data_IF_057903449391
#
_entry.id   IF_057903449391
#
_cell.length_a   1.000
_cell.length_b   1.000
_cell.length_c   1.000
_cell.angle_alpha   90.00
_cell.angle_beta   90.00
_cell.angle_gamma   90.00
#
_symmetry.space_group_name_H-M   'P 1'
#
loop_
_entity.id
_entity.type
_entity.pdbx_description
1 polymer ?
#
# COMPACT_ATOMS: atom_id res chain seq x y z
N UNK A 1 17.10 2.96 -0.02
CA UNK A 1 16.02 2.96 -1.15
C UNK A 1 15.48 1.46 -1.05
N UNK A 2 14.13 1.32 -1.53
CA UNK A 2 13.43 -0.12 -1.89
C UNK A 2 13.52 0.27 -3.23
N UNK A 3 13.27 -1.51 -3.61
CA UNK A 3 13.44 -1.83 -4.89
C UNK A 3 11.88 -1.15 -6.20
N UNK A 4 11.89 -0.88 -7.24
CA UNK A 4 10.56 -0.07 -7.86
C UNK A 4 9.82 -1.00 -7.84
N UNK A 5 9.89 -2.47 -7.52
CA UNK A 5 8.85 -3.44 -7.78
C UNK A 5 8.40 -3.50 -6.24
N UNK A 6 7.19 -3.74 -6.23
CA UNK A 6 6.82 -3.48 -4.90
C UNK A 6 6.77 -5.15 -4.17
N UNK A 7 6.73 -6.21 -4.79
CA UNK A 7 6.49 -7.55 -4.88
C UNK A 7 7.76 -7.85 -4.56
N UNK A 8 8.92 -7.35 -4.75
CA UNK A 8 10.30 -7.09 -3.79
C UNK A 8 10.64 -6.79 -2.36
N UNK A 9 9.25 -6.15 -1.74
CA UNK A 9 9.59 -5.37 -0.39
C UNK A 9 9.89 -6.25 0.26
N UNK A 10 11.01 -6.51 1.16
CA UNK A 10 10.95 -6.50 2.77
C UNK A 10 9.88 -6.02 3.51
N UNK A 11 9.73 -6.13 5.03
CA UNK A 11 9.06 -5.56 6.39
C UNK A 11 9.91 -4.84 6.14
N UNK A 12 11.11 -4.13 6.16
CA UNK A 12 11.51 -3.23 6.36
C UNK A 12 11.32 -2.48 5.66
N UNK A 13 11.57 -2.69 4.43
CA UNK A 13 11.12 -1.87 2.87
C UNK A 13 9.78 -1.19 3.30
N UNK A 14 9.01 -1.78 3.75
CA UNK A 14 7.47 -1.07 3.68
C UNK A 14 7.74 -0.79 4.72
N UNK A 15 8.04 -0.55 6.01
CA UNK A 15 8.37 0.44 7.15
C UNK A 15 9.43 1.63 6.77
N UNK A 16 9.87 1.63 6.00
CA UNK A 16 11.05 2.62 5.56
C UNK A 16 9.97 3.64 4.36
N UNK A 17 9.35 2.73 3.56
CA UNK A 17 8.38 3.84 2.79
C UNK A 17 7.28 4.09 3.49
N UNK A 18 6.54 3.87 4.47
CA UNK A 18 5.70 4.90 5.01
C UNK A 18 6.14 5.60 6.33
N UNK A 19 7.43 5.60 6.55
CA UNK A 19 8.11 6.70 7.38
C UNK A 19 8.39 7.81 6.57
N UNK A 20 9.18 7.18 5.03
CA UNK A 20 9.29 8.37 4.40
C UNK A 20 8.14 8.84 3.56
N UNK A 21 7.05 8.73 3.27
CA UNK A 21 6.26 9.02 3.10
C UNK A 21 5.54 9.62 3.97
N UNK A 22 5.80 10.21 5.20
CA UNK A 22 4.87 10.64 6.23
C UNK A 22 3.52 9.67 6.58
N UNK A 23 3.39 8.44 6.10
CA UNK A 23 2.66 7.32 6.75
C UNK A 23 2.61 6.63 7.94
N UNK A 24 3.68 7.00 8.96
CA UNK A 24 3.64 6.64 10.37
C UNK A 24 2.65 5.98 10.62
N UNK A 25 1.06 7.05 10.52
CA UNK A 25 -0.10 6.55 11.46
C UNK A 25 -0.74 5.03 11.12
N UNK A 26 0.09 4.66 9.55
CA UNK A 26 -0.23 2.73 9.51
C UNK A 26 0.34 1.90 9.62
N UNK A 27 1.54 2.57 10.63
CA UNK A 27 2.85 1.48 10.63
C UNK A 27 2.41 0.44 11.43
N UNK A 28 1.16 0.34 12.86
CA UNK A 28 0.45 -0.45 13.39
C UNK A 28 0.05 -1.42 12.61
N UNK A 29 -1.01 -0.98 11.58
CA UNK A 29 -1.98 -1.44 10.98
C UNK A 29 -0.39 -2.80 9.96
N UNK A 30 0.21 -2.19 9.40
CA UNK A 30 0.55 -2.93 8.45
C UNK A 30 2.21 -3.65 9.26
N UNK A 31 2.38 -3.69 10.20
CA UNK A 31 3.61 -3.83 11.20
C UNK A 31 3.39 -5.43 10.44
N UNK A 32 4.56 -5.96 10.06
CA UNK A 32 4.90 -7.54 9.47
C UNK A 32 4.76 -7.78 8.11
N UNK A 33 4.18 -6.68 7.62
CA UNK A 33 3.86 -6.89 6.28
C UNK A 33 5.01 -6.99 5.25
N UNK A 34 5.67 -7.98 4.10
CA UNK A 34 5.92 -7.78 3.67
C UNK A 34 5.40 -6.82 1.99
N UNK A 35 6.15 -6.83 0.93
CA UNK A 35 5.13 -5.94 -0.17
C UNK A 35 4.42 -6.89 -0.90
N UNK A 36 4.56 -8.25 -1.17
CA UNK A 36 3.50 -8.99 -1.65
C UNK A 36 1.82 -8.61 -0.79
N UNK A 37 1.89 -8.80 0.48
CA UNK A 37 0.90 -8.66 1.49
C UNK A 37 0.21 -7.13 1.37
N UNK A 38 1.21 -6.10 1.24
CA UNK A 38 0.60 -4.66 0.70
C UNK A 38 0.16 -4.43 0.01
N UNK A 39 0.60 -5.04 -1.29
CA UNK A 39 -0.04 -4.69 -2.88
C UNK A 39 -1.55 -5.65 -2.40
N UNK A 40 -1.76 -6.95 -2.11
CA UNK A 40 -2.86 -7.10 -1.91
C UNK A 40 -4.26 -6.52 -0.84
N UNK A 41 -3.72 -5.89 -0.07
CA UNK A 41 -4.12 -4.60 1.01
C UNK A 41 -4.64 -3.69 0.05
N UNK A 42 -3.77 -3.02 -1.26
CA UNK A 42 -3.73 -2.11 -1.67
C UNK A 42 -5.06 -2.56 -3.01
N UNK A 43 -5.01 -3.82 -3.16
CA UNK A 43 -5.82 -4.08 -4.30
C UNK A 43 -7.21 -4.54 -3.82
N UNK A 44 -7.58 -4.76 -2.35
CA UNK A 44 -8.84 -4.69 -1.70
C UNK A 44 -9.37 -3.27 -1.61
N UNK A 45 -8.28 -1.96 -1.33
CA UNK A 45 -8.45 -0.68 -0.79
C UNK A 45 -9.34 0.31 -1.95
N UNK A 46 -8.70 -0.20 -3.32
CA UNK A 46 -9.02 0.60 -4.83
C UNK A 46 -10.35 -0.12 -4.49
N UNK A 47 -10.72 -1.32 -4.92
CA UNK A 47 -12.03 -2.35 -4.65
C UNK A 47 -12.84 -1.81 -3.89
N UNK A 48 -12.95 -1.38 -2.82
CA UNK A 48 -13.76 -1.06 -1.70
C UNK A 48 -13.02 0.24 -0.83
N UNK A 49 -13.00 1.12 -1.38
CA UNK A 49 -12.20 2.32 -1.11
C UNK A 49 -13.09 2.90 0.16
N UNK A 50 -14.26 3.16 0.39
CA UNK A 50 -15.36 3.93 1.50
C UNK A 50 -15.17 2.62 2.89
N UNK A 51 -15.42 1.51 2.83
CA UNK A 51 -15.12 0.39 3.30
C UNK A 51 -13.35 0.15 4.11
N UNK A 52 -12.79 0.37 3.38
CA UNK A 52 -11.21 -0.48 3.97
C UNK A 52 -11.08 1.39 4.69
N UNK A 53 -11.31 2.67 4.05
CA UNK A 53 -10.82 3.68 4.79
C UNK A 53 -11.80 3.34 6.24
N UNK A 54 -12.87 2.84 6.34
CA UNK A 54 -13.37 3.14 7.53
C UNK A 54 -12.90 2.01 8.77
N UNK A 55 -12.57 0.68 8.12
CA UNK A 55 -11.52 -0.53 8.54
C UNK A 55 -10.00 -0.14 8.94
N UNK A 56 -9.58 0.33 8.02
CA UNK A 56 -7.95 0.92 8.46
C UNK A 56 -8.31 2.44 9.79
N UNK A 57 -9.28 3.19 9.38
CA UNK A 57 -9.49 4.07 10.43
C UNK A 57 -9.41 3.41 11.79
N UNK A 58 -10.54 2.74 12.31
CA UNK A 58 -10.91 1.70 13.00
C UNK A 58 -9.54 1.26 13.64
N UNK A 59 -9.03 0.35 12.70
CA UNK A 59 -7.43 -0.60 13.39
C UNK A 59 -6.53 0.83 13.78
N UNK A 60 -6.30 1.99 13.77
CA UNK A 60 -5.56 3.15 13.63
C UNK A 60 -6.09 3.13 15.07
N UNK A 61 -7.26 3.90 15.11
CA UNK A 61 -8.14 4.30 16.72
C UNK A 61 -7.70 3.09 17.80
N UNK A 62 -7.67 1.73 17.35
CA UNK A 62 -6.98 0.82 18.35
C UNK A 62 -5.69 0.91 18.70
N UNK A 63 -4.73 1.41 17.80
CA UNK A 63 -3.43 0.86 18.08
C UNK A 63 -3.17 1.85 18.79
N UNK A 64 -3.46 2.18 20.06
CA UNK A 64 -3.21 3.53 21.33
C UNK A 64 -2.13 4.79 20.47
N UNK A 65 -2.30 5.01 19.26
CA UNK A 65 -2.04 6.07 18.88
C UNK A 65 -2.32 7.39 19.10
N UNK A 66 -1.84 8.59 19.04
CA UNK A 66 -2.57 10.07 19.70
C UNK A 66 -3.16 10.30 18.53
N UNK A 67 -2.63 9.56 17.34
CA UNK A 67 -3.28 10.33 15.55
C UNK A 67 -4.50 9.42 15.06
N UNK A 68 -5.31 10.35 14.48
CA UNK A 68 -6.27 9.81 13.61
C UNK A 68 -6.38 9.67 12.45
N UNK A 69 -6.57 8.13 11.95
CA UNK A 69 -6.22 8.05 9.97
C UNK A 69 -7.27 9.47 9.36
N UNK A 70 -6.50 10.30 8.55
CA UNK A 70 -7.40 11.31 7.77
C UNK A 70 -8.01 10.68 6.67
N UNK A 71 -8.63 11.19 5.60
CA UNK A 71 -8.89 10.96 4.74
C UNK A 71 -7.63 11.14 3.36
N UNK A 72 -6.80 12.35 3.67
CA UNK A 72 -5.59 12.54 2.81
C UNK A 72 -4.98 11.80 3.11
N UNK A 73 -4.24 11.45 4.44
CA UNK A 73 -3.22 11.02 4.70
C UNK A 73 -3.79 8.87 3.74
N UNK A 74 -5.02 8.69 3.63
CA UNK A 74 -5.40 7.69 3.08
C UNK A 74 -5.23 7.46 1.52
N UNK A 75 -5.76 8.84 1.20
CA UNK A 75 -5.36 8.64 -0.13
C UNK A 75 -4.35 8.81 -0.57
N UNK A 76 -3.30 9.75 -0.01
CA UNK A 76 -1.46 9.96 -0.25
C UNK A 76 -1.12 8.37 -0.81
N UNK A 77 -1.46 7.57 0.89
CA UNK A 77 -0.88 6.21 0.70
C UNK A 77 -0.97 5.63 -0.60
N UNK A 78 -2.50 5.52 -1.03
CA UNK A 78 -3.01 4.86 -2.32
C UNK A 78 -2.13 5.07 -3.32
N UNK A 79 -1.86 6.88 -3.89
CA UNK A 79 -1.26 6.87 -4.41
C UNK A 79 0.48 7.20 -4.34
N UNK A 80 1.00 6.97 -3.51
CA UNK A 80 2.48 7.10 -2.99
C UNK A 80 2.57 5.34 -3.42
N UNK A 81 1.89 4.41 -3.37
CA UNK A 81 2.26 2.89 -3.28
C UNK A 81 1.46 2.70 -4.79
N UNK A 82 0.92 3.44 -5.69
CA UNK A 82 0.65 3.36 -6.88
C UNK A 82 2.18 2.99 -7.61
N UNK A 83 2.96 4.04 -7.52
CA UNK A 83 3.75 4.40 -8.26
C UNK A 83 4.68 2.72 -8.02
N UNK A 84 4.60 1.79 -7.38
CA UNK A 84 5.56 0.91 -7.59
C UNK A 84 4.66 -0.71 -7.80
N UNK A 85 3.81 0.15 -7.95
CA UNK A 85 2.77 -1.21 -8.60
C UNK A 85 2.85 -1.26 -10.42
N UNK A 86 3.62 -2.48 -10.77
CA UNK A 86 3.82 -2.29 -11.97
C UNK A 86 2.65 -2.73 -13.00
N UNK A 87 2.58 -2.20 -14.07
CA UNK A 87 0.99 -2.15 -14.71
C UNK A 87 1.28 -3.05 -15.88
N UNK A 88 2.71 -3.81 -15.43
CA UNK A 88 3.24 -5.04 -16.69
C UNK A 88 4.04 -5.44 -15.79
N UNK A 89 3.93 -6.12 -14.72
CA UNK A 89 4.76 -7.40 -14.39
C UNK A 89 6.02 -7.25 -13.90
N UNK A 90 6.76 -7.15 -12.60
CA UNK A 90 8.04 -7.35 -12.07
C UNK A 90 8.32 -9.03 -12.45
N UNK A 91 8.33 -9.40 -13.62
CA UNK A 91 8.47 -10.72 -14.11
C UNK A 91 9.39 -10.85 -14.65
N UNK A 92 10.58 -11.12 -14.44
CA UNK A 92 11.57 -12.06 -15.10
C UNK A 92 10.95 -13.42 -14.76
N UNK A 93 10.43 -13.33 -15.75
CA UNK A 93 9.82 -14.30 -16.60
C UNK A 93 8.52 -14.21 -17.80
N UNK A 94 8.55 -14.35 -18.81
CA UNK A 94 7.18 -14.64 -20.14
C UNK A 94 6.34 -15.13 -19.13
N UNK A 95 5.02 -13.66 -19.39
CA UNK A 95 4.29 -13.98 -20.54
C UNK A 95 3.02 -12.81 -21.13
N UNK A 96 2.55 -12.45 -21.96
CA UNK A 96 1.65 -12.20 -22.79
C UNK A 96 1.28 -10.88 -21.97
N UNK A 97 1.57 -9.61 -22.39
CA UNK A 97 0.59 -8.29 -22.66
C UNK A 97 -1.55 -8.42 -22.87
N UNK A 98 -1.82 -8.17 -21.34
CA UNK A 98 -3.02 -7.42 -21.48
C UNK A 98 -2.56 -5.81 -21.62
N UNK A 99 -3.66 -5.25 -22.81
CA UNK A 99 -3.54 -4.08 -22.73
C UNK A 99 -4.99 -3.66 -22.20
N UNK A 100 -5.37 -2.95 -20.62
CA UNK A 100 -6.06 -2.42 -20.64
C UNK A 100 -6.11 -1.28 -20.82
N UNK A 101 -6.92 -1.10 -22.52
CA UNK A 101 -7.63 0.04 -22.60
C UNK A 101 -8.50 0.90 -21.52
N UNK A 102 -8.44 2.02 -21.10
CA UNK A 102 -9.35 2.64 -20.43
C UNK A 102 -9.93 3.71 -21.52
N UNK A 103 -11.38 3.07 -22.43
CA UNK A 103 -12.16 3.79 -22.40
C UNK A 103 -13.81 4.24 -22.52
#
# INVERSE_FOLDING_TARGET
>A
EYPYCIGMWTEDHVTSFLLAKELDILLPTFEGMNGRLLHNVYDICISSQQVMFSLLKEAVARSQLTKTLSLKSYFSFLEEIKVYIPLKMCNGANSTSVICNFM
#
